data_IF_511158009288
#
_entry.id   IF_511158009288
#
_cell.length_a   1.000
_cell.length_b   1.000
_cell.length_c   1.000
_cell.angle_alpha   90.00
_cell.angle_beta   90.00
_cell.angle_gamma   90.00
#
_symmetry.space_group_name_H-M   'P 1'
#
loop_
_entity.id
_entity.type
_entity.pdbx_description
1 polymer ?
#
# COMPACT_ATOMS: atom_id res chain seq x y z
N UNK A 1 12.84 16.74 1.73
CA UNK A 1 12.15 15.22 2.33
C UNK A 1 12.35 14.34 1.40
N UNK A 2 13.62 13.38 2.28
CA UNK A 2 13.64 11.50 1.55
C UNK A 2 12.54 11.11 1.47
N UNK A 3 11.85 10.59 0.63
CA UNK A 3 10.53 9.69 0.39
C UNK A 3 10.91 8.38 0.31
N UNK A 4 11.15 7.44 1.70
CA UNK A 4 11.26 6.06 1.78
C UNK A 4 10.92 5.45 0.80
N UNK A 5 10.84 5.14 -0.18
CA UNK A 5 10.10 4.24 -1.44
C UNK A 5 10.57 2.66 -0.74
N UNK A 6 9.59 1.77 -0.14
CA UNK A 6 9.23 0.54 -0.10
C UNK A 6 9.45 -0.20 -1.39
N UNK A 7 9.63 -1.60 -0.82
CA UNK A 7 9.17 -3.29 -1.46
C UNK A 7 7.76 -3.20 -1.56
N UNK A 8 7.10 -3.93 -2.39
CA UNK A 8 5.57 -4.57 -2.57
C UNK A 8 5.49 -5.50 -0.84
N UNK A 9 6.65 -6.14 -1.15
CA UNK A 9 6.85 -7.20 0.51
C UNK A 9 6.36 -6.03 1.53
N UNK A 10 7.87 -5.27 1.72
CA UNK A 10 7.50 -4.15 3.07
C UNK A 10 6.08 -3.82 3.31
N UNK A 11 5.78 -3.31 2.18
CA UNK A 11 3.85 -2.87 1.96
C UNK A 11 3.34 -3.46 2.66
N UNK A 12 3.66 -4.73 2.12
CA UNK A 12 2.46 -6.39 2.99
C UNK A 12 2.52 -6.25 4.07
N UNK A 13 3.82 -6.29 4.46
CA UNK A 13 4.25 -6.67 6.29
C UNK A 13 3.38 -5.69 6.94
N UNK A 14 3.73 -4.19 6.48
CA UNK A 14 2.94 -3.45 7.06
C UNK A 14 1.27 -3.06 7.57
N UNK A 15 1.13 -3.46 6.59
CA UNK A 15 -0.96 -3.26 6.02
C UNK A 15 -1.16 -4.89 7.10
N UNK A 16 -0.18 -6.13 6.81
CA UNK A 16 -0.33 -7.22 7.60
C UNK A 16 0.01 -6.72 9.31
N UNK A 17 0.86 -6.37 9.69
CA UNK A 17 0.97 -5.85 11.15
C UNK A 17 -0.26 -5.16 11.56
N UNK A 18 -0.47 -3.77 10.16
CA UNK A 18 -1.72 -3.13 10.93
C UNK A 18 -3.13 -3.21 11.03
N UNK A 19 -3.22 -4.37 10.15
CA UNK A 19 -4.32 -5.18 10.66
C UNK A 19 -4.47 -6.30 11.49
N UNK A 20 -3.65 -6.57 12.06
CA UNK A 20 -3.58 -7.97 13.24
C UNK A 20 -3.85 -6.91 14.35
N UNK A 21 -3.10 -5.29 14.86
CA UNK A 21 -3.31 -4.48 15.23
C UNK A 21 -4.92 -3.95 15.79
N UNK A 22 -5.25 -3.64 14.69
CA UNK A 22 -6.75 -3.06 14.04
C UNK A 22 -7.82 -3.82 14.22
N UNK A 23 -7.57 -4.78 13.37
CA UNK A 23 -8.70 -5.38 12.81
C UNK A 23 -9.46 -6.32 13.80
N UNK A 24 -10.58 -6.62 14.27
CA UNK A 24 -11.57 -7.86 14.96
C UNK A 24 -11.29 -9.09 14.56
N UNK A 25 -11.76 -8.72 13.21
CA UNK A 25 -11.67 -10.03 12.07
C UNK A 25 -10.52 -11.16 12.03
N UNK A 26 -8.95 -10.16 12.36
CA UNK A 26 -7.69 -10.89 12.44
C UNK A 26 -7.99 -11.59 13.65
N UNK A 27 -8.31 -12.70 13.68
CA UNK A 27 -8.55 -13.68 14.98
C UNK A 27 -7.44 -14.91 14.42
N UNK A 28 -6.27 -14.17 14.36
CA UNK A 28 -4.99 -15.10 14.60
C UNK A 28 -4.65 -15.65 16.34
N UNK A 29 -5.93 -15.65 17.35
CA UNK A 29 -6.32 -15.92 18.34
C UNK A 29 -6.40 -17.32 18.71
N UNK A 30 -6.23 -18.47 17.69
CA UNK A 30 -6.33 -19.86 17.49
C UNK A 30 -5.00 -20.68 17.40
N UNK A 31 -3.60 -19.82 17.58
CA UNK A 31 -2.72 -20.85 17.77
C UNK A 31 -1.84 -20.48 16.46
N UNK A 32 -1.54 -19.50 15.63
CA UNK A 32 -0.90 -19.35 14.42
C UNK A 32 0.19 -18.32 14.87
N UNK A 33 1.75 -17.80 14.81
CA UNK A 33 2.05 -16.90 15.00
C UNK A 33 1.80 -16.04 14.12
N UNK A 34 2.23 -14.49 14.64
CA UNK A 34 1.72 -13.24 14.04
C UNK A 34 2.65 -13.20 12.78
N UNK A 35 3.83 -13.82 12.52
CA UNK A 35 5.08 -13.81 11.56
C UNK A 35 4.31 -15.25 10.41
N UNK A 36 3.63 -16.14 10.64
CA UNK A 36 3.11 -16.80 9.94
C UNK A 36 1.62 -16.23 9.39
N UNK A 37 0.96 -15.28 9.63
CA UNK A 37 -0.37 -14.38 9.56
C UNK A 37 0.56 -13.60 8.46
N UNK A 38 1.85 -12.42 8.57
CA UNK A 38 2.42 -11.66 7.72
C UNK A 38 2.94 -12.26 6.76
N UNK A 39 3.52 -13.41 6.39
CA UNK A 39 3.67 -14.09 5.39
C UNK A 39 2.64 -14.97 4.94
N UNK A 40 1.52 -15.13 4.86
CA UNK A 40 0.48 -15.94 4.43
C UNK A 40 -0.42 -14.55 3.88
N UNK A 41 -0.23 -13.30 4.79
CA UNK A 41 -1.47 -12.14 4.06
C UNK A 41 -0.60 -11.96 2.17
N UNK A 42 -2.13 -11.92 1.77
CA UNK A 42 -1.94 -11.01 0.39
C UNK A 42 -2.37 -9.79 0.72
N UNK A 43 -1.85 -8.77 -0.28
CA UNK A 43 -2.28 -7.82 -0.28
C UNK A 43 -3.69 -7.62 -0.79
N UNK A 44 -4.80 -6.58 -0.46
CA UNK A 44 -6.47 -6.64 -0.94
C UNK A 44 -6.04 -5.77 -1.72
N UNK A 45 -6.85 -6.25 -3.21
CA UNK A 45 -7.23 -5.30 -4.37
C UNK A 45 -7.76 -3.70 -3.29
N UNK A 46 -6.44 -2.92 -4.20
CA UNK A 46 -6.79 -1.09 -3.45
C UNK A 46 -7.11 -0.65 -4.50
N UNK A 47 -8.29 0.21 -4.43
CA UNK A 47 -8.74 1.45 -5.05
C UNK A 47 -7.20 2.53 -5.37
N UNK A 48 -6.38 2.49 -6.69
CA UNK A 48 -5.48 3.46 -6.54
C UNK A 48 -6.05 4.60 -7.73
N UNK A 49 -6.14 6.33 -7.22
CA UNK A 49 -6.35 7.08 -7.46
C UNK A 49 -5.25 8.01 -7.70
N UNK A 50 -5.29 8.71 -9.05
CA UNK A 50 -3.75 9.23 -9.34
C UNK A 50 -4.07 10.78 -8.61
N UNK A 51 -2.88 10.86 -7.89
CA UNK A 51 -2.57 12.37 -6.99
C UNK A 51 -2.18 13.35 -7.97
N UNK A 52 -0.83 12.58 -8.43
CA UNK A 52 0.14 13.15 -9.37
C UNK A 52 0.69 12.63 -10.61
N UNK A 53 0.63 13.39 -11.85
CA UNK A 53 1.33 12.52 -12.86
C UNK A 53 2.23 13.88 -13.43
N UNK A 54 3.57 13.44 -13.45
CA UNK A 54 4.67 14.73 -13.87
C UNK A 54 5.36 14.80 -12.32
N UNK A 55 5.34 14.08 -11.04
CA UNK A 55 6.46 13.98 -10.32
C UNK A 55 7.86 13.85 -10.84
N UNK A 56 9.11 14.37 -10.57
CA UNK A 56 10.43 13.71 -10.51
C UNK A 56 10.45 12.68 -9.72
N UNK A 57 11.36 11.85 -9.66
CA UNK A 57 11.74 10.85 -8.88
C UNK A 57 13.05 10.32 -9.72
N UNK A 58 14.28 9.98 -8.91
CA UNK A 58 15.48 10.12 -9.59
C UNK A 58 15.68 10.62 -10.90
N UNK A 59 15.16 11.67 -11.25
CA UNK A 59 15.16 12.55 -12.47
C UNK A 59 14.53 11.49 -13.69
N UNK A 60 13.37 10.38 -13.60
CA UNK A 60 12.75 10.20 -14.41
C UNK A 60 10.98 10.82 -13.98
N UNK A 61 10.27 11.11 -14.72
CA UNK A 61 8.59 11.02 -14.60
C UNK A 61 8.15 9.90 -13.93
N UNK A 62 7.63 10.43 -13.05
CA UNK A 62 6.86 9.15 -12.62
C UNK A 62 5.32 10.02 -12.09
N UNK A 63 4.61 9.19 -11.72
CA UNK A 63 3.04 9.53 -11.52
C UNK A 63 2.79 8.69 -10.04
N UNK A 64 2.42 9.33 -9.23
CA UNK A 64 1.97 8.33 -7.97
C UNK A 64 0.53 8.82 -7.45
N UNK A 65 0.19 7.41 -7.28
CA UNK A 65 -1.27 6.51 -6.98
C UNK A 65 -1.61 6.91 -5.37
N UNK A 66 -2.32 7.33 -4.96
CA UNK A 66 -3.13 6.77 -3.49
C UNK A 66 -4.03 5.50 -3.62
N UNK A 67 -4.01 5.34 -2.47
CA UNK A 67 -4.71 3.81 -2.42
C UNK A 67 -5.05 4.31 -0.60
N UNK A 68 -6.15 4.06 -0.27
CA UNK A 68 -6.58 3.24 1.22
C UNK A 68 -7.40 2.41 1.86
N UNK A 69 -6.74 1.69 3.09
CA UNK A 69 -7.78 0.60 3.67
C UNK A 69 -8.39 0.78 4.57
N UNK A 70 -9.47 1.03 4.66
CA UNK A 70 -10.48 1.53 5.49
C UNK A 70 -10.90 0.20 6.44
N UNK A 71 -10.79 0.33 8.03
CA UNK A 71 -11.88 -0.52 9.27
C UNK A 71 -12.72 0.21 9.60
N UNK A 72 -14.06 0.16 9.28
CA UNK A 72 -15.26 0.60 9.98
C UNK A 72 -14.86 -0.24 11.74
N UNK A 73 -15.77 0.88 12.63
CA UNK A 73 -15.89 1.45 13.84
C UNK A 73 -16.05 -0.65 14.24
N UNK A 74 -17.01 -1.13 13.85
CA UNK A 74 -17.63 -2.25 14.19
C UNK A 74 -16.43 -3.15 13.61
N UNK A 75 -15.68 -3.12 13.38
CA UNK A 75 -14.39 -4.01 12.44
C UNK A 75 -13.18 -4.05 13.21
N UNK A 76 -12.95 -2.97 14.17
CA UNK A 76 -12.20 -2.26 15.07
C UNK A 76 -12.09 -2.49 16.78
N UNK A 77 -10.47 -3.10 16.92
CA UNK A 77 -10.39 -3.85 18.39
C UNK A 77 -11.25 -1.85 19.29
N UNK A 78 -10.58 -1.17 18.82
CA UNK A 78 -10.88 0.17 19.62
C UNK A 78 -12.20 1.00 19.49
N UNK A 79 -13.19 0.30 18.15
CA UNK A 79 -14.39 0.87 18.26
C UNK A 79 -14.44 1.86 17.30
N UNK A 80 -13.33 2.32 16.97
CA UNK A 80 -12.94 3.69 15.67
C UNK A 80 -12.63 3.20 14.46
N UNK A 81 -12.80 4.18 13.42
CA UNK A 81 -12.51 4.08 12.37
C UNK A 81 -11.01 3.91 12.37
N UNK A 82 -10.15 3.01 11.10
CA UNK A 82 -9.08 3.59 11.43
C UNK A 82 -8.64 3.35 9.81
N UNK A 83 -8.02 3.82 9.10
CA UNK A 83 -7.16 4.00 7.75
C UNK A 83 -5.87 3.72 7.84
N UNK A 84 -5.77 2.92 6.76
CA UNK A 84 -4.21 2.50 6.75
C UNK A 84 -4.14 2.79 5.21
N UNK A 85 -3.24 4.27 4.86
CA UNK A 85 -2.95 5.10 3.43
C UNK A 85 -1.27 5.02 3.16
N UNK A 86 -1.81 4.69 1.60
CA UNK A 86 -0.16 4.52 1.48
C UNK A 86 -0.32 4.64 -0.56
N UNK A 87 0.64 5.07 -0.94
CA UNK A 87 0.99 5.62 -2.30
C UNK A 87 2.11 4.35 -3.00
N UNK A 88 1.42 4.46 -4.13
CA UNK A 88 2.21 3.83 -5.58
C UNK A 88 2.78 4.38 -6.23
N UNK A 89 3.94 4.38 -6.15
CA UNK A 89 5.02 5.10 -7.74
C UNK A 89 4.92 4.46 -8.79
N UNK A 90 5.05 4.94 -9.95
CA UNK A 90 5.14 4.52 -10.95
C UNK A 90 5.52 5.27 -12.17
N UNK A 91 6.31 4.56 -13.06
CA UNK A 91 6.97 5.64 -13.85
C UNK A 91 6.53 5.38 -15.29
N UNK A 92 6.53 6.37 -15.62
CA UNK A 92 6.09 6.20 -17.15
C UNK A 92 7.18 5.98 -17.95
N UNK A 93 7.00 4.28 -18.60
CA UNK A 93 7.67 4.04 -19.78
C UNK A 93 7.15 4.23 -20.92
N UNK A 94 7.81 5.25 -21.50
CA UNK A 94 7.71 5.86 -22.78
C UNK A 94 7.60 4.25 -24.08
N UNK A 95 6.03 4.33 -24.80
CA UNK A 95 5.81 3.13 -25.47
C UNK A 95 6.57 3.65 -26.76
N UNK A 96 7.49 2.58 -27.08
CA UNK A 96 8.52 2.77 -28.40
C UNK A 96 7.06 2.91 -29.63
N UNK A 97 6.34 2.19 -29.15
CA UNK A 97 4.79 2.30 -30.56
C UNK A 97 3.79 2.91 -30.97
N UNK A 98 4.34 4.34 -29.80
CA UNK A 98 3.31 5.28 -30.12
C UNK A 98 1.79 4.86 -29.27
N UNK A 99 1.46 4.31 -28.23
CA UNK A 99 0.46 3.61 -27.55
C UNK A 99 0.67 4.27 -26.34
N UNK A 100 -0.47 4.06 -25.42
CA UNK A 100 -0.93 4.76 -23.95
C UNK A 100 0.55 4.60 -23.09
N UNK A 101 1.25 5.52 -22.31
CA UNK A 101 2.43 4.89 -22.14
C UNK A 101 2.41 3.96 -21.24
N UNK A 102 3.69 3.38 -20.98
CA UNK A 102 2.70 1.70 -19.69
C UNK A 102 3.95 2.58 -18.40
N UNK A 103 3.12 1.90 -17.41
CA UNK A 103 3.16 2.68 -16.08
C UNK A 103 3.76 1.27 -15.25
N UNK A 104 5.23 1.92 -14.90
CA UNK A 104 5.68 0.41 -14.55
C UNK A 104 5.83 0.54 -12.66
N UNK A 105 5.83 0.23 -11.99
CA UNK A 105 5.65 0.49 -10.61
C UNK A 105 6.75 0.13 -9.66
N UNK A 106 7.15 1.38 -9.30
CA UNK A 106 8.72 1.63 -8.64
C UNK A 106 8.72 0.90 -7.35
N UNK A 107 7.86 1.61 -6.61
CA UNK A 107 7.33 1.14 -5.05
C UNK A 107 6.60 1.65 -4.31
N UNK A 108 6.36 1.69 -3.45
CA UNK A 108 5.63 2.22 -2.18
C UNK A 108 5.89 3.04 -1.53
N UNK A 109 4.60 3.93 -0.97
CA UNK A 109 5.20 5.03 0.41
C UNK A 109 3.87 4.49 0.96
N UNK A 110 4.34 4.49 2.44
CA UNK A 110 3.58 4.41 3.42
C UNK A 110 3.68 5.82 4.26
N UNK A 111 2.45 6.31 4.80
CA UNK A 111 2.86 7.56 5.58
C UNK A 111 2.27 7.49 6.63
N UNK A 112 1.82 6.70 7.42
CA UNK A 112 1.37 6.40 8.75
C UNK A 112 1.43 5.22 9.33
N UNK A 113 2.49 4.31 10.12
CA UNK A 113 2.38 3.12 10.96
C UNK A 113 1.55 3.19 12.40
#
# INVERSE_FOLDING_TARGET
>A
MAIDVVSEEELRSALAKWMLKNSRSCSFYKGGSADDFIKAFKLPDADYKLVSARTEYDGEPTAVFKAQIKLADWQTRGACEKVFEFYKLARVVPDSGGGFPNLETIGFIITAL
#
